data_IF_916279208349
#
_entry.id   IF_916279208349
#
_cell.length_a   1.000
_cell.length_b   1.000
_cell.length_c   1.000
_cell.angle_alpha   90.00
_cell.angle_beta   90.00
_cell.angle_gamma   90.00
#
_symmetry.space_group_name_H-M   'P 1'
#
loop_
_entity.id
_entity.type
_entity.pdbx_description
1 polymer ?
#
# COMPACT_ATOMS: atom_id res chain seq x y z
N UNK A 1 13.54 14.47 1.75
CA UNK A 1 12.59 15.26 1.14
C UNK A 1 14.02 15.45 -0.10
N UNK A 2 13.13 15.59 -1.28
CA UNK A 2 13.85 16.36 -2.49
C UNK A 2 12.75 16.73 -3.60
N UNK A 3 13.58 17.28 -4.65
CA UNK A 3 12.24 18.27 -5.37
C UNK A 3 12.65 17.43 -7.03
N UNK A 4 11.06 17.20 -7.44
CA UNK A 4 10.66 16.64 -8.91
C UNK A 4 10.53 17.66 -9.91
N UNK A 5 10.71 17.43 -10.43
CA UNK A 5 10.52 17.83 -12.21
C UNK A 5 9.54 17.19 -13.03
N UNK A 6 8.27 17.97 -13.76
CA UNK A 6 7.66 17.30 -14.57
C UNK A 6 8.21 17.66 -15.68
N UNK A 7 8.39 16.09 -16.41
CA UNK A 7 8.96 15.33 -17.60
C UNK A 7 7.96 14.69 -18.22
N UNK A 8 8.02 14.28 -19.63
CA UNK A 8 7.21 13.29 -20.52
C UNK A 8 7.82 11.97 -20.03
N UNK A 9 7.42 10.93 -19.69
CA UNK A 9 7.94 9.59 -19.57
C UNK A 9 7.27 8.57 -20.60
N UNK A 10 7.29 7.56 -20.75
CA UNK A 10 6.91 6.34 -21.67
C UNK A 10 5.06 5.85 -21.77
N UNK A 11 4.77 6.41 -20.51
CA UNK A 11 3.83 6.43 -20.03
C UNK A 11 2.66 7.67 -20.24
N UNK A 12 2.92 8.71 -20.05
CA UNK A 12 2.72 10.18 -19.95
C UNK A 12 3.31 10.87 -19.31
N UNK A 13 2.88 12.15 -18.66
CA UNK A 13 3.82 12.90 -17.37
C UNK A 13 3.79 12.32 -16.41
N UNK A 14 5.08 12.64 -16.28
CA UNK A 14 5.11 12.10 -14.40
C UNK A 14 6.38 13.24 -13.99
N UNK A 15 6.30 12.91 -12.52
CA UNK A 15 7.98 13.42 -12.21
C UNK A 15 8.85 13.02 -11.50
N UNK A 16 10.18 13.28 -12.56
CA UNK A 16 11.44 12.64 -12.52
C UNK A 16 12.39 13.57 -11.89
N UNK A 17 13.43 12.51 -10.85
CA UNK A 17 14.53 13.40 -9.99
C UNK A 17 14.92 14.42 -10.88
N UNK A 18 14.89 15.47 -9.88
CA UNK A 18 15.14 17.10 -10.67
C UNK A 18 17.30 16.41 -10.58
N UNK A 19 17.59 17.07 -12.08
CA UNK A 19 18.75 16.46 -12.48
C UNK A 19 19.89 17.65 -12.08
N UNK A 20 19.06 19.00 -11.89
CA UNK A 20 19.78 19.97 -11.21
C UNK A 20 20.13 20.40 -10.04
N UNK A 21 20.20 21.52 -9.62
CA UNK A 21 19.60 21.86 -8.19
C UNK A 21 18.39 23.20 -8.43
N UNK A 22 17.49 22.64 -7.35
CA UNK A 22 16.41 23.63 -7.57
C UNK A 22 16.55 25.00 -7.83
N UNK A 23 16.22 25.94 -9.31
CA UNK A 23 16.39 27.33 -9.38
C UNK A 23 15.12 28.00 -8.71
N UNK A 24 15.94 28.94 -8.08
CA UNK A 24 15.07 29.88 -7.55
C UNK A 24 13.50 30.65 -8.11
N UNK A 25 12.29 30.94 -7.17
CA UNK A 25 11.70 31.01 -7.68
C UNK A 25 10.70 30.03 -8.54
N UNK A 26 11.12 29.12 -8.93
CA UNK A 26 10.71 27.78 -9.60
C UNK A 26 9.51 27.06 -8.38
N UNK A 27 8.90 26.51 -9.20
CA UNK A 27 7.69 25.29 -8.30
C UNK A 27 8.50 24.69 -8.71
N UNK A 28 8.63 23.53 -8.10
CA UNK A 28 8.73 21.86 -8.09
C UNK A 28 7.55 21.01 -7.19
N UNK A 29 7.67 20.01 -7.38
CA UNK A 29 7.16 19.02 -6.50
C UNK A 29 7.92 18.45 -5.58
N UNK A 30 7.97 18.88 -4.84
CA UNK A 30 8.64 18.69 -3.27
C UNK A 30 8.11 16.89 -2.46
N UNK A 31 8.74 15.65 -2.48
CA UNK A 31 8.65 14.55 -2.25
C UNK A 31 9.76 14.15 -1.02
N UNK A 32 8.70 13.58 -0.18
CA UNK A 32 9.40 13.85 1.25
C UNK A 32 8.94 11.97 1.75
N UNK A 33 9.89 11.21 2.39
CA UNK A 33 9.88 10.10 2.67
C UNK A 33 10.47 10.15 4.29
N UNK A 34 9.52 9.66 5.68
CA UNK A 34 9.79 9.14 6.45
C UNK A 34 9.81 8.10 6.84
N UNK A 35 10.83 7.18 7.42
CA UNK A 35 11.07 5.54 7.64
C UNK A 35 10.73 5.86 8.79
N UNK A 36 9.84 4.56 9.37
CA UNK A 36 9.68 4.48 10.63
C UNK A 36 7.91 4.95 11.36
N UNK A 37 7.35 5.46 9.77
CA UNK A 37 6.26 5.84 9.97
C UNK A 37 4.83 5.91 10.73
N UNK A 38 4.85 4.67 10.86
CA UNK A 38 4.36 4.12 12.22
C UNK A 38 4.58 4.53 13.42
N UNK A 39 5.54 5.15 13.72
CA UNK A 39 6.44 5.55 14.76
C UNK A 39 5.82 7.13 15.36
N UNK A 40 5.43 7.65 13.60
CA UNK A 40 4.55 9.03 13.80
C UNK A 40 3.51 9.18 14.04
N UNK A 41 3.13 10.56 14.66
CA UNK A 41 1.16 10.90 14.92
C UNK A 41 1.11 11.69 14.32
N UNK A 42 1.85 12.56 14.15
CA UNK A 42 1.73 14.09 13.44
C UNK A 42 2.81 14.67 12.85
N UNK A 43 3.06 15.44 11.27
CA UNK A 43 4.15 15.82 10.58
C UNK A 43 4.01 16.59 10.07
N UNK A 44 4.91 17.83 10.38
CA UNK A 44 4.72 18.97 8.85
C UNK A 44 5.95 19.26 7.90
N UNK A 45 6.13 19.83 7.08
CA UNK A 45 7.24 20.51 6.65
C UNK A 45 7.17 21.43 6.58
N UNK A 46 8.89 21.50 6.03
CA UNK A 46 9.33 23.19 6.32
C UNK A 46 10.42 23.62 5.46
N UNK A 47 11.24 24.60 4.93
CA UNK A 47 12.18 25.39 4.21
C UNK A 47 12.53 26.26 5.50
N UNK A 48 13.75 26.10 5.99
CA UNK A 48 14.22 26.89 6.88
C UNK A 48 15.80 27.22 6.36
N UNK A 49 15.78 28.44 6.99
CA UNK A 49 17.41 28.96 6.96
C UNK A 49 18.90 28.71 7.46
N UNK A 50 19.59 28.81 7.06
CA UNK A 50 21.39 28.19 8.01
C UNK A 50 21.16 28.31 8.91
N UNK A 51 19.87 29.19 9.69
CA UNK A 51 20.27 28.90 11.25
C UNK A 51 18.69 28.72 12.07
N UNK A 52 17.98 27.90 11.29
CA UNK A 52 17.07 26.72 11.25
C UNK A 52 15.67 27.32 11.85
N UNK A 53 15.43 29.01 11.32
CA UNK A 53 14.33 29.57 11.32
C UNK A 53 13.30 28.99 10.43
N UNK A 54 12.21 28.86 10.01
CA UNK A 54 11.22 28.95 9.22
C UNK A 54 11.16 29.52 8.05
N UNK A 55 11.62 29.36 6.33
CA UNK A 55 11.04 30.14 5.59
C UNK A 55 9.99 30.06 5.24
N UNK A 56 9.75 28.88 4.82
CA UNK A 56 7.91 28.45 4.33
C UNK A 56 7.88 26.84 4.93
N UNK A 57 6.37 27.40 5.14
CA UNK A 57 5.69 26.31 5.29
C UNK A 57 5.09 25.37 4.46
N UNK A 58 5.34 24.16 4.29
CA UNK A 58 4.79 23.18 3.16
C UNK A 58 3.80 22.71 3.44
N UNK A 59 2.69 23.17 2.19
CA UNK A 59 1.56 22.14 2.02
C UNK A 59 1.60 20.89 1.41
N UNK A 60 1.60 20.02 2.04
CA UNK A 60 1.94 18.22 1.70
C UNK A 60 0.80 17.63 2.44
N UNK A 61 0.81 16.56 1.76
CA UNK A 61 -0.05 15.98 1.52
C UNK A 61 0.06 14.05 1.90
N UNK A 62 -0.23 13.39 2.30
CA UNK A 62 0.29 11.77 2.02
C UNK A 62 0.08 11.31 0.78
N UNK A 63 1.07 10.52 0.22
CA UNK A 63 0.96 9.80 -1.25
C UNK A 63 -0.23 8.87 -1.10
N UNK A 64 -0.83 7.93 -0.39
CA UNK A 64 -0.94 6.96 -0.04
C UNK A 64 -2.28 7.04 1.71
N UNK A 65 -3.06 6.61 1.55
CA UNK A 65 -4.04 6.80 3.17
C UNK A 65 -3.64 5.40 3.96
N UNK A 66 -2.12 5.30 3.47
CA UNK A 66 -1.67 3.59 4.27
C UNK A 66 -0.61 4.13 5.49
N UNK A 67 -0.90 3.40 6.72
CA UNK A 67 -0.56 3.98 8.24
C UNK A 67 0.88 3.57 8.04
N UNK A 68 1.41 2.65 7.29
CA UNK A 68 2.78 2.49 6.82
C UNK A 68 3.63 3.11 5.86
N UNK A 69 3.36 3.51 4.93
CA UNK A 69 3.36 4.38 3.91
C UNK A 69 3.79 5.83 4.06
N UNK A 70 4.92 6.21 4.85
CA UNK A 70 5.98 7.59 4.47
C UNK A 70 6.32 8.26 3.87
N UNK A 71 5.63 7.87 2.47
CA UNK A 71 5.28 8.95 1.40
C UNK A 71 4.48 10.47 1.31
N UNK A 72 5.13 11.65 1.51
CA UNK A 72 4.06 12.53 0.83
C UNK A 72 4.73 13.60 -0.01
N UNK A 73 4.10 14.13 -0.80
CA UNK A 73 3.98 15.02 -1.75
C UNK A 73 3.58 16.82 -1.35
N UNK A 74 4.10 17.41 -1.91
CA UNK A 74 3.51 18.61 -1.84
C UNK A 74 4.18 19.85 -3.32
N UNK A 75 3.25 20.82 -3.82
CA UNK A 75 3.57 21.94 -4.26
C UNK A 75 4.72 23.33 -3.31
N UNK A 76 6.20 23.43 -3.82
CA UNK A 76 6.98 24.71 -3.50
C UNK A 76 7.76 24.99 -4.52
N UNK A 77 7.38 26.27 -3.78
CA UNK A 77 8.01 27.49 -4.42
C UNK A 77 9.62 27.66 -4.46
N UNK A 78 10.82 27.72 -4.70
CA UNK A 78 11.91 27.48 -3.99
C UNK A 78 12.42 29.18 -3.44
N UNK A 79 12.71 29.69 -2.54
CA UNK A 79 13.03 30.51 -2.02
C UNK A 79 14.47 31.17 -2.33
N UNK A 80 14.47 32.61 -2.83
CA UNK A 80 15.91 32.95 -3.52
C UNK A 80 16.83 33.42 -2.06
N UNK A 81 17.15 32.40 -1.27
CA UNK A 81 18.18 32.56 -0.21
C UNK A 81 18.28 30.84 0.05
N UNK A 82 20.16 30.78 1.04
CA UNK A 82 20.27 29.18 1.30
C UNK A 82 19.18 29.12 2.33
N UNK A 83 18.71 27.53 1.89
CA UNK A 83 17.78 26.57 2.76
C UNK A 83 18.31 25.23 3.37
N UNK A 84 17.68 24.86 4.32
CA UNK A 84 17.31 23.29 4.25
C UNK A 84 16.31 22.73 4.25
N UNK A 85 15.64 21.67 4.18
CA UNK A 85 14.40 20.89 4.36
C UNK A 85 14.59 20.66 5.82
N UNK A 86 13.21 20.59 6.54
CA UNK A 86 12.94 19.90 7.65
C UNK A 86 11.63 18.92 7.61
N UNK A 87 11.37 18.34 8.72
CA UNK A 87 10.60 17.73 9.12
C UNK A 87 9.97 17.88 10.68
N UNK A 88 8.88 18.19 10.94
CA UNK A 88 8.86 18.74 12.59
C UNK A 88 7.59 17.80 12.83
N UNK A 89 7.26 17.19 14.14
CA UNK A 89 6.15 16.32 14.18
C UNK A 89 6.32 15.97 15.65
N UNK A 90 5.43 15.17 16.07
CA UNK A 90 5.47 14.31 17.05
C UNK A 90 5.30 12.59 16.60
N UNK A 91 6.02 12.23 17.96
CA UNK A 91 5.37 10.56 17.67
C UNK A 91 4.41 10.21 18.28
N UNK A 92 4.37 8.68 18.07
CA UNK A 92 2.92 8.22 19.08
C UNK A 92 3.07 8.27 20.24
N UNK A 93 3.75 8.76 21.07
CA UNK A 93 4.18 8.60 22.83
C UNK A 93 4.32 10.33 22.97
N UNK A 94 3.89 10.92 22.22
CA UNK A 94 4.08 12.45 22.08
C UNK A 94 5.16 13.29 22.19
N UNK A 95 6.15 12.31 22.09
CA UNK A 95 7.81 13.32 22.38
C UNK A 95 7.83 14.17 20.75
N UNK A 96 8.51 15.18 20.70
CA UNK A 96 8.50 15.98 19.68
C UNK A 96 9.52 15.46 18.88
N UNK A 97 10.32 15.82 17.89
CA UNK A 97 11.26 15.73 17.13
C UNK A 97 11.03 16.50 15.90
N UNK A 98 12.26 16.53 15.37
CA UNK A 98 13.15 17.42 14.38
C UNK A 98 14.02 16.96 13.53
N UNK A 99 13.61 16.68 12.33
CA UNK A 99 14.86 15.85 11.16
C UNK A 99 14.96 16.93 10.28
N UNK A 100 16.34 17.32 10.33
CA UNK A 100 16.67 18.37 9.28
C UNK A 100 17.80 17.94 7.96
N UNK A 101 17.52 18.42 6.98
CA UNK A 101 18.39 17.69 5.65
C UNK A 101 19.63 18.29 6.08
N UNK A 102 21.15 17.80 5.70
CA UNK A 102 22.41 17.56 6.27
C UNK A 102 22.73 18.85 5.64
N UNK A 103 22.50 18.75 3.60
CA UNK A 103 22.12 19.76 2.97
C UNK A 103 22.19 21.10 3.04
N UNK A 104 22.70 22.47 2.89
CA UNK A 104 22.41 23.43 2.87
C UNK A 104 22.49 23.68 1.36
N UNK A 105 20.96 23.92 0.38
CA UNK A 105 20.63 24.13 -0.87
C UNK A 105 20.66 25.84 -1.49
N UNK A 106 22.25 25.72 -2.36
CA UNK A 106 21.72 27.05 -2.41
C UNK A 106 20.99 27.38 -3.88
N UNK A 107 20.25 28.22 -3.83
CA UNK A 107 18.98 28.25 -4.98
C UNK A 107 19.95 28.86 -6.21
N UNK A 108 20.25 28.60 -7.53
CA UNK A 108 21.35 29.61 -8.40
C UNK A 108 19.27 30.52 -8.88
N UNK A 109 20.18 31.78 -9.10
CA UNK A 109 18.89 32.58 -9.90
C UNK A 109 18.33 32.28 -11.16
N UNK A 110 19.24 31.25 -11.86
CA UNK A 110 18.77 31.04 -13.49
C UNK A 110 19.52 29.55 -13.20
N UNK A 111 18.82 28.40 -14.04
CA UNK A 111 19.13 27.38 -14.25
C UNK A 111 19.07 26.95 -15.26
N UNK A 112 19.03 25.73 -15.77
CA UNK A 112 18.76 25.24 -17.31
C UNK A 112 17.30 25.17 -17.53
N UNK A 113 16.71 25.51 -18.84
CA UNK A 113 15.15 25.22 -18.54
C UNK A 113 14.70 23.73 -18.28
N UNK A 114 13.31 23.87 -17.34
CA UNK A 114 13.00 22.15 -17.44
C UNK A 114 12.80 21.69 -19.23
N UNK A 115 12.85 20.64 -18.78
CA UNK A 115 13.59 19.32 -20.59
C UNK A 115 12.38 20.02 -21.00
N UNK A 116 12.63 20.13 -21.72
CA UNK A 116 11.15 20.54 -23.00
C UNK A 116 9.91 18.70 -22.98
N UNK A 117 8.95 19.61 -22.51
CA UNK A 117 8.10 18.30 -22.63
C UNK A 117 7.25 17.44 -23.84
N UNK A 118 7.93 18.63 -24.73
CA UNK A 118 7.79 18.07 -25.98
C UNK A 118 9.33 17.77 -26.97
N UNK A 119 9.53 17.09 -27.56
CA UNK A 119 10.72 16.93 -28.16
C UNK A 119 10.88 17.47 -29.67
N UNK A 120 11.42 18.60 -29.71
CA UNK A 120 11.37 19.15 -31.28
C UNK A 120 11.50 18.68 -32.93
N UNK A 121 11.17 17.07 -32.63
CA UNK A 121 10.89 16.12 -33.81
C UNK A 121 9.01 15.66 -33.57
N UNK A 122 8.68 15.96 -32.67
CA UNK A 122 7.07 15.64 -32.20
C UNK A 122 6.19 16.15 -33.47
N UNK A 123 5.38 15.37 -34.33
CA UNK A 123 4.14 16.36 -35.26
C UNK A 123 3.25 17.07 -34.11
N UNK A 124 3.17 18.65 -35.23
CA UNK A 124 2.32 19.49 -33.92
C UNK A 124 0.71 19.19 -33.18
N UNK A 125 0.34 18.21 -34.26
CA UNK A 125 -0.94 17.71 -33.55
C UNK A 125 -0.78 17.11 -32.63
N UNK A 126 0.76 16.86 -32.69
CA UNK A 126 0.90 15.56 -31.31
C UNK A 126 1.54 16.46 -29.66
N UNK A 127 1.94 17.83 -30.44
CA UNK A 127 2.39 18.52 -29.91
C UNK A 127 1.36 19.15 -28.19
N UNK A 128 -0.04 19.98 -29.15
CA UNK A 128 -0.96 20.57 -28.42
C UNK A 128 -1.77 19.44 -27.63
N UNK A 129 -2.15 18.17 -28.06
CA UNK A 129 -2.46 17.04 -27.23
C UNK A 129 -1.19 16.51 -25.85
N UNK A 130 0.17 16.37 -26.37
CA UNK A 130 0.82 16.63 -25.25
C UNK A 130 0.67 17.55 -24.17
N UNK A 131 0.67 18.64 -25.02
CA UNK A 131 0.56 20.30 -23.36
C UNK A 131 -0.49 19.68 -22.98
N UNK A 132 -1.36 19.80 -23.44
CA UNK A 132 -2.85 19.67 -22.99
C UNK A 132 -2.56 18.89 -21.65
N UNK A 133 -2.47 17.35 -21.81
CA UNK A 133 -1.73 16.44 -20.93
C UNK A 133 -1.03 16.73 -19.64
N UNK A 134 0.25 17.83 -19.83
CA UNK A 134 0.75 18.21 -19.08
C UNK A 134 0.14 19.14 -18.14
N UNK A 135 -0.56 20.30 -18.41
CA UNK A 135 -1.19 21.07 -18.24
C UNK A 135 -2.66 20.59 -17.69
N UNK A 136 -3.27 19.86 -17.77
CA UNK A 136 -4.33 18.65 -17.06
C UNK A 136 -3.12 18.06 -15.43
N UNK A 137 -2.16 17.53 -15.68
CA UNK A 137 -1.36 16.85 -14.80
C UNK A 137 -0.95 17.66 -13.72
N UNK A 138 -0.61 19.07 -13.77
CA UNK A 138 -0.06 20.50 -13.29
C UNK A 138 -1.36 21.20 -12.90
N UNK A 139 -2.97 20.78 -13.49
CA UNK A 139 -3.76 21.82 -12.73
C UNK A 139 -4.23 20.34 -11.49
N UNK A 140 -3.89 19.11 -11.90
CA UNK A 140 -4.43 18.24 -11.14
C UNK A 140 -3.89 18.38 -9.76
N UNK A 141 -2.16 18.48 -9.94
CA UNK A 141 -1.23 18.49 -8.73
C UNK A 141 -1.93 19.97 -7.62
N UNK A 142 -1.88 20.94 -8.50
CA UNK A 142 -2.30 22.07 -7.85
C UNK A 142 -3.59 22.32 -7.12
N UNK A 143 -4.70 21.49 -8.00
CA UNK A 143 -5.84 21.22 -7.21
C UNK A 143 -5.67 20.51 -5.80
N UNK A 144 -4.25 19.38 -5.59
CA UNK A 144 -3.95 18.58 -4.67
C UNK A 144 -3.09 19.48 -3.63
N UNK A 145 -2.69 20.33 -4.13
CA UNK A 145 -2.14 20.90 -2.84
C UNK A 145 -3.30 22.05 -2.36
N UNK A 146 -4.04 22.61 -3.47
CA UNK A 146 -5.24 23.63 -2.59
C UNK A 146 -5.48 22.72 -1.34
N UNK A 147 -6.50 21.19 -1.45
CA UNK A 147 -6.79 20.84 -0.86
C UNK A 147 -6.15 20.19 0.19
N UNK A 148 -4.74 19.83 0.01
CA UNK A 148 -3.88 19.67 1.41
C UNK A 148 -4.00 20.72 2.06
N UNK A 149 -3.92 22.02 1.39
CA UNK A 149 -4.10 23.46 2.32
C UNK A 149 -5.01 23.89 3.06
N UNK A 150 -6.37 23.27 2.76
CA UNK A 150 -7.54 23.13 3.56
C UNK A 150 -7.38 22.24 4.60
N UNK A 151 -7.27 21.07 4.12
CA UNK A 151 -7.02 19.70 4.72
C UNK A 151 -6.00 19.77 6.10
N UNK A 152 -5.23 20.33 6.25
CA UNK A 152 -3.84 20.71 6.82
C UNK A 152 -3.59 22.14 7.04
N UNK A 153 -4.20 22.87 7.96
CA UNK A 153 -3.89 23.92 8.55
C UNK A 153 -2.93 24.43 9.30
N UNK A 154 -2.10 25.13 8.87
CA UNK A 154 -0.49 25.01 9.45
C UNK A 154 -0.06 23.98 9.23
N UNK A 155 -0.14 23.15 7.93
CA UNK A 155 0.48 22.48 7.61
C UNK A 155 0.98 20.62 8.28
N UNK A 156 0.30 20.67 9.12
CA UNK A 156 -0.07 19.40 10.20
C UNK A 156 -0.80 18.13 9.88
N UNK A 157 0.00 17.36 9.06
CA UNK A 157 -0.40 15.93 8.64
C UNK A 157 -0.62 15.21 9.83
N UNK A 158 -1.57 14.85 10.13
CA UNK A 158 -2.37 13.61 10.90
C UNK A 158 -1.76 12.44 10.57
N UNK A 159 -0.84 11.22 11.27
CA UNK A 159 -0.74 9.91 10.44
C UNK A 159 -1.76 8.82 11.37
N UNK A 160 -2.95 8.79 10.39
CA UNK A 160 -3.89 7.75 10.92
C UNK A 160 -3.35 6.30 11.41
N UNK A 161 -3.72 5.74 12.02
CA UNK A 161 -3.27 4.44 12.63
C UNK A 161 -4.67 3.84 12.98
N UNK A 162 -4.02 2.22 13.10
CA UNK A 162 -5.18 1.56 13.10
C UNK A 162 -4.90 0.51 14.77
N UNK A 163 -6.15 -0.02 15.36
CA UNK A 163 -5.82 -0.60 16.55
C UNK A 163 -6.27 -1.90 15.69
N UNK A 164 -5.31 -2.92 16.03
CA UNK A 164 -5.80 -4.38 15.70
C UNK A 164 -6.38 -5.02 17.22
N UNK A 165 -7.36 -5.42 17.34
CA UNK A 165 -7.78 -6.54 18.18
C UNK A 165 -8.43 -7.76 18.12
N UNK A 166 -9.01 -8.18 19.38
CA UNK A 166 -10.06 -9.47 19.22
C UNK A 166 -9.23 -10.47 18.10
N UNK A 167 -8.07 -11.11 17.98
CA UNK A 167 -7.81 -11.66 16.80
C UNK A 167 -8.65 -13.72 17.47
N UNK A 168 -8.79 -13.80 16.58
CA UNK A 168 -9.34 -15.24 16.73
C UNK A 168 -9.07 -16.27 15.52
N UNK A 169 -9.24 -17.41 15.61
CA UNK A 169 -8.68 -18.11 14.67
C UNK A 169 -9.18 -19.48 14.69
N UNK A 170 -9.92 -20.52 13.89
CA UNK A 170 -10.41 -21.80 13.88
C UNK A 170 -9.93 -22.09 12.55
N UNK A 171 -10.53 -23.06 12.31
CA UNK A 171 -10.31 -24.17 11.22
C UNK A 171 -11.46 -24.02 10.27
N UNK A 172 -11.32 -23.31 9.08
CA UNK A 172 -12.74 -23.38 8.11
C UNK A 172 -12.36 -24.82 7.41
N UNK A 173 -14.05 -25.28 7.60
CA UNK A 173 -13.86 -26.77 7.15
C UNK A 173 -15.19 -26.96 6.34
N UNK A 174 -14.82 -28.10 5.44
CA UNK A 174 -15.73 -28.44 4.41
C UNK A 174 -16.74 -29.12 5.08
N UNK A 175 -18.20 -29.30 4.42
CA UNK A 175 -19.52 -29.82 5.21
C UNK A 175 -19.02 -31.31 5.58
N UNK A 176 -17.79 -31.84 5.48
CA UNK A 176 -17.86 -32.98 6.08
C UNK A 176 -16.59 -33.14 6.74
N UNK A 177 -16.37 -31.78 7.33
CA UNK A 177 -15.80 -31.43 8.67
C UNK A 177 -14.35 -31.13 8.61
N UNK A 178 -13.94 -31.75 7.24
CA UNK A 178 -12.52 -32.02 6.79
C UNK A 178 -12.07 -30.29 6.83
N UNK A 179 -10.82 -29.76 7.62
CA UNK A 179 -10.03 -28.30 7.41
C UNK A 179 -9.84 -28.49 6.15
N UNK A 180 -10.57 -27.01 5.08
CA UNK A 180 -10.35 -26.40 3.99
C UNK A 180 -9.23 -25.21 4.10
N UNK A 181 -9.15 -24.54 5.02
CA UNK A 181 -8.03 -23.73 5.36
C UNK A 181 -8.20 -23.08 6.50
N UNK A 182 -8.23 -21.80 6.86
CA UNK A 182 -8.03 -20.52 8.22
C UNK A 182 -9.49 -20.22 8.17
N UNK A 183 -10.52 -20.13 8.92
CA UNK A 183 -11.52 -19.19 9.12
C UNK A 183 -10.54 -18.16 10.10
N UNK A 184 -10.21 -16.54 10.37
CA UNK A 184 -9.76 -15.83 10.57
C UNK A 184 -10.96 -14.47 11.44
N UNK A 185 -10.65 -14.76 12.49
CA UNK A 185 -11.56 -12.93 13.16
C UNK A 185 -10.83 -12.07 13.56
N UNK A 186 -11.47 -10.95 13.68
CA UNK A 186 -10.59 -9.88 14.51
C UNK A 186 -10.97 -8.34 14.08
N UNK A 187 -10.63 -7.29 15.10
CA UNK A 187 -11.15 -6.23 14.55
C UNK A 187 -10.13 -5.30 14.56
N UNK A 188 -10.84 -4.52 13.93
CA UNK A 188 -9.65 -2.88 13.40
C UNK A 188 -10.86 -1.76 13.88
N UNK A 189 -10.12 -0.97 14.55
CA UNK A 189 -10.48 0.28 14.90
C UNK A 189 -9.79 1.63 14.13
N UNK A 190 -10.17 2.73 13.38
CA UNK A 190 -9.25 3.50 13.14
C UNK A 190 -9.62 4.59 13.77
N UNK A 191 -8.77 5.45 14.05
CA UNK A 191 -8.64 6.65 14.54
C UNK A 191 -9.14 7.97 13.85
N UNK A 192 -8.55 7.70 12.54
CA UNK A 192 -8.98 8.28 11.37
C UNK A 192 -9.70 8.08 9.94
N UNK A 193 -10.58 8.85 9.40
CA UNK A 193 -11.35 8.15 7.70
C UNK A 193 -9.91 7.86 7.19
N UNK A 194 -10.33 6.54 6.58
CA UNK A 194 -9.36 6.25 5.81
C UNK A 194 -9.42 5.30 4.47
N UNK A 195 -8.75 5.23 3.89
CA UNK A 195 -9.05 4.03 2.14
C UNK A 195 -7.83 3.22 2.29
N UNK A 196 -8.38 2.06 3.12
CA UNK A 196 -7.54 1.13 3.06
C UNK A 196 -7.40 -0.45 2.74
N UNK A 197 -6.31 -0.97 2.29
CA UNK A 197 -6.25 -2.88 2.46
C UNK A 197 -6.86 -3.08 3.99
N UNK A 198 -7.32 -3.30 4.36
CA UNK A 198 -7.64 -3.85 5.23
C UNK A 198 -7.71 -5.61 6.05
N UNK A 199 -7.29 -6.57 4.61
CA UNK A 199 -7.32 -7.38 4.85
C UNK A 199 -6.08 -8.35 4.67
N UNK A 200 -5.66 -9.11 6.11
CA UNK A 200 -4.34 -9.30 6.07
C UNK A 200 -3.51 -10.28 4.96
N UNK A 201 -2.23 -9.82 4.64
CA UNK A 201 -1.63 -11.15 3.92
C UNK A 201 -0.83 -12.18 5.29
N UNK A 202 -1.62 -13.38 4.74
CA UNK A 202 -1.63 -14.48 5.87
C UNK A 202 -0.82 -15.67 4.77
N UNK A 203 0.45 -15.85 5.63
CA UNK A 203 1.60 -17.09 5.15
C UNK A 203 2.03 -17.66 6.04
N UNK A 204 2.24 -19.06 5.86
CA UNK A 204 3.06 -20.38 6.98
C UNK A 204 4.22 -19.86 6.84
N UNK A 205 4.81 -19.92 7.89
CA UNK A 205 6.46 -19.38 8.18
C UNK A 205 7.30 -20.68 8.36
N UNK A 206 7.94 -21.16 7.00
CA UNK A 206 8.24 -22.69 7.01
C UNK A 206 10.24 -22.48 7.70
N UNK A 207 10.87 -23.32 8.23
CA UNK A 207 12.74 -23.29 8.82
C UNK A 207 12.88 -23.06 7.14
N UNK A 208 12.58 -23.97 6.26
CA UNK A 208 13.43 -24.06 4.79
C UNK A 208 13.30 -22.72 4.38
N UNK A 209 13.82 -21.79 3.94
CA UNK A 209 13.95 -20.83 2.96
C UNK A 209 13.02 -20.96 2.08
N UNK A 210 13.69 -22.17 1.33
CA UNK A 210 12.97 -22.51 -0.22
C UNK A 210 11.72 -22.26 0.01
N UNK A 211 10.76 -22.86 1.22
CA UNK A 211 9.86 -22.89 1.18
C UNK A 211 8.63 -21.54 1.42
N UNK A 212 9.48 -20.64 1.95
CA UNK A 212 8.82 -19.34 2.79
C UNK A 212 8.32 -18.95 0.93
N UNK A 213 7.33 -17.75 1.15
CA UNK A 213 6.45 -17.21 0.00
C UNK A 213 5.61 -18.66 -0.86
N UNK A 214 6.05 -19.40 -0.83
CA UNK A 214 5.73 -20.27 -2.44
C UNK A 214 4.18 -20.24 -1.74
N UNK A 215 3.40 -20.54 -0.40
CA UNK A 215 2.23 -20.70 -0.34
C UNK A 215 1.34 -19.57 0.53
N UNK A 216 0.63 -18.71 0.22
CA UNK A 216 -0.44 -17.50 0.85
C UNK A 216 -1.06 -17.80 1.05
N UNK A 217 -2.40 -17.26 2.00
CA UNK A 217 -3.38 -17.55 1.94
C UNK A 217 -4.18 -16.48 1.65
N UNK A 218 -5.44 -17.23 0.52
CA UNK A 218 -6.00 -15.64 0.21
C UNK A 218 -7.61 -15.90 0.67
N UNK A 219 -8.11 -14.57 0.50
CA UNK A 219 -9.72 -14.55 1.52
C UNK A 219 -10.22 -14.85 0.25
N UNK A 220 -11.05 -16.53 0.92
CA UNK A 220 -12.58 -16.88 -0.01
C UNK A 220 -13.81 -16.32 0.06
N UNK A 221 -14.20 -15.60 1.01
CA UNK A 221 -15.20 -15.16 1.35
C UNK A 221 -15.27 -14.73 2.93
N UNK A 222 -16.41 -14.23 3.21
CA UNK A 222 -16.58 -13.58 4.51
C UNK A 222 -17.66 -12.24 4.65
N UNK A 223 -17.49 -11.43 5.98
CA UNK A 223 -18.27 -10.48 6.46
C UNK A 223 -17.33 -9.55 7.21
N UNK A 224 -18.07 -7.68 7.17
CA UNK A 224 -17.04 -6.91 7.70
C UNK A 224 -18.18 -6.27 8.32
N UNK A 225 -18.87 -5.92 9.89
CA UNK A 225 -19.96 -5.50 10.65
C UNK A 225 -18.99 -4.25 11.69
N UNK A 226 -19.37 -3.17 11.33
CA UNK A 226 -20.66 -2.85 10.42
C UNK A 226 -19.86 -2.92 8.68
N UNK A 227 -20.67 -2.50 8.09
CA UNK A 227 -20.67 -2.68 6.64
C UNK A 227 -19.96 -1.65 6.60
N UNK A 228 -18.11 -1.36 5.62
CA UNK A 228 -17.58 -0.49 5.33
C UNK A 228 -18.03 -0.18 4.01
N UNK A 229 -17.89 1.79 3.81
CA UNK A 229 -18.22 2.22 2.41
C UNK A 229 -17.67 1.63 1.20
N UNK A 230 -18.31 1.07 0.24
CA UNK A 230 -17.59 0.29 -0.80
C UNK A 230 -17.42 1.13 -1.87
N UNK A 231 -18.37 2.43 -2.47
CA UNK A 231 -18.28 3.28 -3.78
C UNK A 231 -18.70 1.82 -4.71
N UNK A 232 -18.43 1.78 -5.82
CA UNK A 232 -18.91 1.26 -6.75
C UNK A 232 -18.21 -0.23 -6.67
N UNK A 233 -17.69 -0.65 -6.00
CA UNK A 233 -17.17 -1.85 -5.67
C UNK A 233 -17.74 -3.01 -4.68
N UNK A 234 -18.13 -3.98 -4.51
CA UNK A 234 -18.55 -5.01 -4.06
C UNK A 234 -17.56 -5.51 -2.42
N UNK A 235 -18.43 -5.68 -1.74
CA UNK A 235 -17.85 -6.67 -0.17
C UNK A 235 -16.81 -7.78 -0.84
N UNK A 236 -16.96 -8.70 -1.75
CA UNK A 236 -16.23 -9.87 -2.65
C UNK A 236 -15.00 -9.18 -2.98
N UNK A 237 -15.07 -7.86 -3.39
CA UNK A 237 -13.51 -7.14 -3.81
C UNK A 237 -12.97 -6.95 -2.85
N UNK A 238 -13.68 -6.45 -1.64
CA UNK A 238 -12.43 -6.21 -0.40
C UNK A 238 -11.83 -7.24 0.19
N UNK A 239 -12.69 -8.57 0.40
CA UNK A 239 -12.13 -9.87 0.53
C UNK A 239 -11.32 -10.77 0.04
N UNK A 240 -11.84 -10.97 -1.19
CA UNK A 240 -11.10 -11.78 -1.98
C UNK A 240 -9.89 -11.54 -2.58
N UNK A 241 -10.03 -9.49 -3.25
CA UNK A 241 -9.07 -9.40 -4.04
C UNK A 241 -8.09 -8.18 -3.25
N UNK A 242 -8.64 -7.92 -1.93
CA UNK A 242 -7.65 -7.06 -1.24
C UNK A 242 -8.43 -5.72 -1.71
N UNK A 243 -9.00 -5.31 -2.18
CA UNK A 243 -9.34 -4.15 -2.69
C UNK A 243 -9.62 -2.94 -1.49
N UNK A 244 -9.09 -2.16 -1.61
CA UNK A 244 -9.43 -1.22 -0.28
C UNK A 244 -10.63 -0.36 -0.39
N UNK A 245 -11.36 0.10 1.08
CA UNK A 245 -12.51 0.23 1.14
C UNK A 245 -12.40 1.63 1.78
N UNK A 246 -13.27 2.07 2.34
CA UNK A 246 -13.53 3.36 2.77
C UNK A 246 -14.08 3.50 4.70
N UNK A 247 -13.25 3.19 5.86
CA UNK A 247 -13.38 3.13 7.04
C UNK A 247 -13.89 4.43 7.57
N UNK A 248 -14.50 4.74 8.63
CA UNK A 248 -14.77 5.92 9.49
C UNK A 248 -13.92 6.07 10.71
N UNK A 249 -13.65 7.04 10.95
CA UNK A 249 -12.85 6.86 12.62
C UNK A 249 -13.97 6.77 13.51
N UNK A 250 -12.82 6.55 14.20
CA UNK A 250 -13.76 5.80 15.86
C UNK A 250 -14.24 4.33 15.85
N UNK A 251 -15.15 4.28 14.37
CA UNK A 251 -15.51 2.29 14.33
C UNK A 251 -14.74 1.69 14.43
N UNK A 252 -15.42 0.48 15.08
CA UNK A 252 -14.86 -0.79 15.72
C UNK A 252 -15.56 -1.41 14.16
N UNK A 253 -14.60 -2.19 13.16
CA UNK A 253 -15.12 -2.80 12.31
C UNK A 253 -14.77 -4.23 12.66
N UNK A 254 -15.61 -5.36 13.14
CA UNK A 254 -14.94 -6.59 12.83
C UNK A 254 -15.25 -7.74 11.81
N UNK A 255 -14.32 -8.13 11.14
CA UNK A 255 -14.18 -9.06 10.57
C UNK A 255 -13.74 -10.97 10.67
N UNK A 256 -14.45 -11.39 9.68
CA UNK A 256 -14.89 -12.79 9.89
C UNK A 256 -14.75 -13.40 8.11
N UNK A 257 -13.58 -13.42 8.33
CA UNK A 257 -13.11 -13.95 6.57
C UNK A 257 -12.77 -15.90 6.87
N UNK A 258 -13.23 -16.33 5.82
CA UNK A 258 -12.98 -17.49 5.26
C UNK A 258 -11.28 -17.64 4.17
N UNK A 259 -9.98 -18.09 4.43
CA UNK A 259 -9.28 -17.87 3.94
C UNK A 259 -8.65 -19.74 3.46
N UNK A 260 -8.24 -19.36 2.39
CA UNK A 260 -7.93 -20.82 1.64
C UNK A 260 -6.04 -20.80 1.04
N UNK A 261 -5.61 -21.76 0.52
CA UNK A 261 -4.22 -21.54 -0.06
C UNK A 261 -4.33 -21.20 -1.47
N UNK A 262 -3.63 -20.16 -1.88
CA UNK A 262 -3.35 -19.36 -3.16
C UNK A 262 -3.51 -20.26 -3.72
N UNK A 263 -3.21 -21.32 -4.28
CA UNK A 263 -3.12 -22.80 -5.20
C UNK A 263 -4.73 -22.84 -5.53
N UNK A 264 -5.79 -22.72 -4.46
CA UNK A 264 -7.09 -23.12 -4.55
C UNK A 264 -8.04 -22.22 -5.07
N UNK A 265 -8.62 -22.80 -6.28
CA UNK A 265 -9.41 -21.56 -6.64
C UNK A 265 -11.04 -22.14 -6.17
N UNK A 266 -12.64 -21.16 -6.48
CA UNK A 266 -13.63 -21.17 -6.43
C UNK A 266 -14.25 -21.18 -7.57
N UNK A 267 -14.61 -22.01 -8.20
CA UNK A 267 -15.50 -21.82 -9.68
C UNK A 267 -16.83 -20.75 -9.60
N UNK A 268 -17.22 -19.68 -10.27
CA UNK A 268 -18.29 -18.78 -10.13
C UNK A 268 -19.38 -19.18 -10.59
N UNK A 269 -19.64 -20.49 -11.27
CA UNK A 269 -21.06 -21.31 -11.76
C UNK A 269 -21.50 -22.00 -10.41
N UNK A 270 -20.42 -22.54 -10.21
CA UNK A 270 -20.55 -24.30 -9.92
C UNK A 270 -20.32 -23.87 -8.08
N UNK A 271 -19.79 -22.90 -7.63
CA UNK A 271 -19.19 -23.02 -6.10
C UNK A 271 -18.49 -23.90 -5.68
N UNK A 272 -17.86 -25.19 -6.84
CA UNK A 272 -16.84 -26.06 -6.55
C UNK A 272 -15.21 -25.42 -7.06
N UNK A 273 -14.49 -26.07 -6.12
CA UNK A 273 -13.04 -26.09 -5.79
C UNK A 273 -12.55 -26.57 -6.97
N UNK A 274 -11.04 -26.09 -7.48
CA UNK A 274 -9.83 -26.78 -8.25
C UNK A 274 -8.55 -26.24 -7.51
N UNK A 275 -7.83 -27.33 -7.80
CA UNK A 275 -6.33 -26.70 -7.38
C UNK A 275 -5.54 -27.14 -8.69
N UNK A 276 -4.77 -25.76 -8.01
CA UNK A 276 -3.46 -25.46 -9.30
C UNK A 276 -2.09 -25.69 -9.25
N UNK A 277 -1.58 -26.70 -9.07
CA UNK A 277 -0.83 -27.31 -9.11
C UNK A 277 0.12 -26.55 -9.88
N UNK A 278 0.18 -26.78 -11.55
CA UNK A 278 0.82 -25.84 -12.26
C UNK A 278 1.30 -24.45 -11.79
N UNK A 279 0.83 -23.98 -10.84
CA UNK A 279 1.34 -22.48 -10.33
C UNK A 279 2.88 -22.63 -10.27
N UNK A 280 3.61 -23.97 -9.44
CA UNK A 280 4.33 -24.20 -8.96
C UNK A 280 5.62 -25.04 -10.24
N UNK A 281 5.23 -25.37 -11.50
CA UNK A 281 5.32 -25.75 -12.44
C UNK A 281 7.55 -25.34 -12.73
N UNK A 282 7.32 -24.40 -12.86
CA UNK A 282 8.62 -23.26 -12.78
C UNK A 282 9.69 -24.01 -11.95
N UNK A 283 9.34 -24.40 -10.45
CA UNK A 283 10.11 -24.61 -9.35
C UNK A 283 9.38 -25.56 -8.78
N UNK A 284 9.48 -27.12 -9.12
CA UNK A 284 8.14 -28.00 -8.76
C UNK A 284 9.41 -28.81 -7.50
N UNK A 285 10.50 -28.15 -7.00
CA UNK A 285 11.18 -29.49 -6.23
C UNK A 285 10.94 -28.82 -4.95
N UNK A 286 10.99 -27.41 -4.58
CA UNK A 286 10.25 -26.90 -3.03
C UNK A 286 8.59 -27.78 -3.25
N UNK A 287 7.99 -27.39 -3.83
CA UNK A 287 6.43 -27.67 -3.89
C UNK A 287 6.32 -29.20 -3.57
N UNK A 288 7.26 -30.13 -4.09
CA UNK A 288 6.94 -31.49 -4.06
C UNK A 288 7.47 -31.73 -2.62
N UNK A 289 8.56 -31.07 -2.19
CA UNK A 289 9.34 -31.81 -0.66
C UNK A 289 8.42 -30.54 0.30
N UNK A 290 7.80 -29.87 0.08
CA UNK A 290 6.56 -28.85 0.83
C UNK A 290 5.14 -29.89 1.14
N UNK A 291 4.91 -30.64 -0.21
CA UNK A 291 3.97 -31.86 -0.09
C UNK A 291 4.39 -33.21 0.91
N UNK A 292 5.56 -33.42 0.55
CA UNK A 292 5.62 -34.56 1.44
C UNK A 292 6.13 -34.29 3.20
N UNK A 293 5.80 -33.12 3.37
CA UNK A 293 5.95 -32.93 4.88
C UNK A 293 4.53 -32.84 5.62
N UNK A 294 4.75 -33.30 6.47
CA UNK A 294 4.25 -32.94 7.63
C UNK A 294 4.27 -32.03 8.64
N UNK A 295 5.18 -31.13 8.68
CA UNK A 295 5.57 -30.12 9.36
C UNK A 295 4.38 -29.05 9.61
N UNK A 296 3.78 -29.11 10.64
CA UNK A 296 2.65 -27.91 10.94
C UNK A 296 3.04 -26.22 11.17
N UNK A 297 3.49 -25.39 10.24
CA UNK A 297 3.71 -24.49 10.41
C UNK A 297 3.29 -23.26 10.99
N UNK A 298 3.78 -22.50 12.01
CA UNK A 298 3.01 -20.91 12.51
C UNK A 298 2.62 -20.36 10.91
N UNK A 299 1.76 -19.65 11.28
CA UNK A 299 1.36 -18.72 10.20
C UNK A 299 1.58 -17.52 11.15
N UNK A 300 2.31 -16.46 9.82
CA UNK A 300 1.93 -15.07 10.06
C UNK A 300 1.05 -14.21 9.25
N UNK A 301 0.63 -13.13 10.14
CA UNK A 301 -0.46 -12.06 9.47
C UNK A 301 -0.21 -11.00 9.58
N UNK A 302 -0.37 -10.04 8.44
CA UNK A 302 0.78 -8.41 8.29
C UNK A 302 -0.73 -7.73 7.37
N UNK A 303 -1.08 -7.03 8.11
CA UNK A 303 -1.82 -5.84 7.39
C UNK A 303 -1.74 -4.24 7.47
N UNK A 304 -0.73 -4.60 6.03
CA UNK A 304 0.88 -3.65 5.46
C UNK A 304 -0.79 -1.96 5.55
N UNK A 305 -1.46 -2.08 5.18
CA UNK A 305 -2.28 -0.77 4.61
C UNK A 305 -2.42 0.09 6.58
N UNK A 306 -2.55 -0.94 7.90
CA UNK A 306 -3.09 -0.71 9.02
C UNK A 306 -1.89 -0.89 9.99
N UNK A 307 -0.46 -1.04 9.53
CA UNK A 307 0.37 -1.33 10.44
C UNK A 307 0.28 -2.32 11.63
N UNK A 308 -0.30 -3.60 11.47
CA UNK A 308 -0.22 -4.21 12.77
C UNK A 308 0.18 -6.02 11.78
N UNK A 309 0.60 -6.36 12.86
CA UNK A 309 1.24 -7.94 12.35
C UNK A 309 0.53 -9.07 13.73
N UNK A 310 0.12 -9.96 13.61
CA UNK A 310 0.56 -11.06 14.17
C UNK A 310 0.67 -12.44 14.34
N UNK A 311 0.52 -13.21 15.09
CA UNK A 311 0.99 -14.73 14.77
C UNK A 311 0.14 -16.42 15.33
N UNK A 312 -0.83 -17.01 14.22
CA UNK A 312 -1.00 -18.18 14.49
C UNK A 312 -0.47 -19.25 14.80
N UNK A 313 0.02 -19.61 15.83
CA UNK A 313 0.39 -20.78 16.22
C UNK A 313 0.72 -21.46 15.58
N UNK A 314 1.18 -23.43 15.47
CA UNK A 314 1.19 -24.10 14.10
C UNK A 314 -0.09 -24.88 13.80
N UNK A 315 -0.39 -25.20 12.67
CA UNK A 315 -1.33 -25.26 11.89
C UNK A 315 -1.40 -26.30 11.01
N UNK A 316 -2.40 -26.16 10.26
CA UNK A 316 -2.41 -27.54 9.27
C UNK A 316 -1.32 -27.46 8.00
N UNK A 317 -0.61 -28.10 8.11
CA UNK A 317 0.48 -28.62 6.72
C UNK A 317 -0.24 -28.14 5.01
N UNK A 318 0.50 -27.48 4.42
CA UNK A 318 -0.02 -27.77 2.70
C UNK A 318 -0.70 -29.38 2.31
N UNK A 319 0.09 -29.73 2.52
CA UNK A 319 -0.22 -31.61 2.28
C UNK A 319 -1.07 -32.12 2.60
N UNK A 320 -1.60 -31.65 4.15
CA UNK A 320 -3.39 -31.98 4.44
C UNK A 320 -4.35 -31.01 4.18
N UNK A 321 -3.94 -29.94 3.72
CA UNK A 321 -5.17 -28.51 3.31
C UNK A 321 -5.38 -29.54 1.37
N UNK A 322 -4.16 -29.32 0.38
CA UNK A 322 -4.75 -29.77 -0.54
C UNK A 322 -5.36 -31.02 -0.44
N UNK A 323 -4.90 -32.64 0.31
CA UNK A 323 -5.68 -33.66 -0.06
C UNK A 323 -7.26 -33.26 0.49
N UNK A 324 -7.38 -32.53 1.17
CA UNK A 324 -8.99 -32.60 1.81
C UNK A 324 -9.38 -31.65 1.20
N UNK A 325 -8.94 -30.88 0.14
CA UNK A 325 -9.32 -30.27 -1.25
C UNK A 325 -9.86 -31.41 -2.35
N UNK A 326 -8.88 -32.21 -2.76
CA UNK A 326 -9.20 -33.73 -3.49
C UNK A 326 -10.10 -34.16 -3.12
N UNK A 327 -10.18 -34.78 -1.65
CA UNK A 327 -11.30 -35.58 -1.11
C UNK A 327 -12.51 -34.72 -1.21
N UNK A 328 -12.54 -33.40 -0.84
CA UNK A 328 -13.44 -32.65 -1.30
C UNK A 328 -14.31 -32.37 -2.66
N UNK A 329 -13.57 -33.29 -3.35
CA UNK A 329 -14.08 -33.03 -4.95
C UNK A 329 -13.44 -31.87 -5.86
N UNK A 330 -12.29 -31.55 -5.21
CA UNK A 330 -11.74 -30.00 -6.11
C UNK A 330 -10.81 -31.04 -7.18
N UNK A 331 -10.94 -30.17 -8.50
CA UNK A 331 -10.30 -30.97 -9.79
C UNK A 331 -9.08 -30.11 -10.20
N UNK A 332 -8.25 -30.52 -10.92
CA UNK A 332 -7.35 -29.61 -11.68
C UNK A 332 -7.96 -28.68 -12.21
N UNK A 333 -7.03 -27.36 -12.00
CA UNK A 333 -7.80 -26.37 -12.44
C UNK A 333 -6.97 -26.04 -13.93
N UNK A 334 -6.15 -26.76 -14.39
CA UNK A 334 -5.40 -26.80 -15.43
C UNK A 334 -4.41 -25.65 -15.87
N UNK A 335 -4.24 -25.42 -17.20
CA UNK A 335 -2.73 -24.77 -17.37
C UNK A 335 -3.02 -23.14 -17.34
N UNK A 336 -4.21 -22.50 -17.03
CA UNK A 336 -4.60 -21.48 -16.30
C UNK A 336 -5.51 -21.54 -15.22
N UNK A 337 -5.94 -20.63 -14.52
CA UNK A 337 -6.78 -20.39 -13.37
C UNK A 337 -8.00 -20.12 -14.18
N UNK A 338 -8.61 -21.12 -14.75
CA UNK A 338 -10.20 -21.07 -15.14
C UNK A 338 -11.04 -20.93 -14.15
N UNK A 339 -11.93 -19.60 -13.79
CA UNK A 339 -12.92 -19.80 -12.38
C UNK A 339 -14.22 -19.92 -13.16
N UNK A 340 -14.66 -20.19 -14.15
CA UNK A 340 -15.56 -20.40 -15.28
C UNK A 340 -15.98 -21.49 -15.63
N UNK A 341 -16.02 -22.31 -14.32
CA UNK A 341 -16.79 -24.06 -13.76
C UNK A 341 -17.87 -24.02 -12.98
#
# INVERSE_FOLDING_TARGET
MRFRTLALGREGPDYFPLKSTAVQGRQYLADARIDGIEGVAAVRFELTDAAGRALQLLSMWKATDSSTDGEFLGLVTIPGQPFRMAAVGTDRRGAAFRVLSRDVIQPPVSGADEPGLVSPGFPAIGQEQIQKIVDGARQEMGTRAARAATEHPGGVISIGSSALSRIGYEPFVSPSGAPLGLRLRYSLRFDADSTVAAIPHVFPVYKPYEWRGLVTMKGLRGTISPAPELGAMSLNDVIVYGSRAQYRAGVTYTFSIDMVPDYVFQGTLSGRYCVHDQKFAANPNPWNALLASSETPPYSLSWNDAGSVATIPAFYPQSALRANFITAGATDCGPGANLRF
#
